data_IF_749041727700
#
_entry.id   IF_749041727700
#
_cell.length_a   1.000
_cell.length_b   1.000
_cell.length_c   1.000
_cell.angle_alpha   90.00
_cell.angle_beta   90.00
_cell.angle_gamma   90.00
#
_symmetry.space_group_name_H-M   'P 1'
#
loop_
_entity.id
_entity.type
_entity.pdbx_description
1 polymer ?
#
# COMPACT_ATOMS: atom_id res chain seq x y z
N UNK A 1 -7.88 38.18 20.12
CA UNK A 1 -8.27 37.07 19.22
C UNK A 1 -8.77 35.95 19.92
N UNK A 2 -9.64 35.43 19.98
CA UNK A 2 -10.18 34.29 20.66
C UNK A 2 -9.82 32.83 20.98
N UNK A 3 -9.39 32.26 21.64
CA UNK A 3 -8.49 30.96 21.67
C UNK A 3 -9.23 29.82 20.72
N UNK A 4 -10.49 30.03 20.87
CA UNK A 4 -11.37 29.26 19.92
C UNK A 4 -11.12 29.31 18.55
N UNK A 5 -11.32 30.67 17.92
CA UNK A 5 -10.77 30.97 16.38
C UNK A 5 -9.97 30.59 15.78
N UNK A 6 -8.53 30.64 16.66
CA UNK A 6 -7.36 30.08 16.65
C UNK A 6 -7.07 28.63 15.82
N UNK A 7 -7.59 28.12 17.37
CA UNK A 7 -8.10 26.43 16.99
C UNK A 7 -8.84 25.86 15.95
N UNK A 8 -9.33 26.75 15.19
CA UNK A 8 -10.46 26.52 14.66
C UNK A 8 -9.87 26.88 12.68
N UNK A 9 -8.59 28.13 13.13
CA UNK A 9 -7.90 28.34 11.62
C UNK A 9 -7.12 26.77 12.15
N UNK A 10 -6.40 26.21 12.72
CA UNK A 10 -5.55 25.53 12.60
C UNK A 10 -5.62 23.98 11.85
N UNK A 11 -7.49 23.90 12.64
CA UNK A 11 -7.91 22.48 12.09
C UNK A 11 -7.88 22.60 10.18
N UNK A 12 -8.86 23.95 10.19
CA UNK A 12 -9.07 23.95 8.53
C UNK A 12 -7.79 23.94 7.54
N UNK A 13 -6.77 24.35 8.21
CA UNK A 13 -5.49 24.70 7.44
C UNK A 13 -4.77 22.88 7.51
N UNK A 14 -4.77 22.37 8.53
CA UNK A 14 -4.73 21.12 8.81
C UNK A 14 -5.14 19.94 7.35
N UNK A 15 -6.39 20.29 7.22
CA UNK A 15 -7.05 19.51 6.41
C UNK A 15 -6.69 20.03 5.17
N UNK A 16 -6.33 21.31 4.46
CA UNK A 16 -6.07 21.68 3.26
C UNK A 16 -4.83 21.01 2.86
N UNK A 17 -3.74 21.33 4.11
CA UNK A 17 -2.46 20.32 4.01
C UNK A 17 -2.51 19.14 3.33
N UNK A 18 -3.19 18.43 4.27
CA UNK A 18 -3.34 16.99 3.89
C UNK A 18 -4.25 16.58 2.65
N UNK A 19 -4.99 17.41 1.73
CA UNK A 19 -5.39 17.04 0.82
C UNK A 19 -4.54 17.85 -0.61
N UNK A 20 -3.93 18.49 -0.26
CA UNK A 20 -3.05 19.23 -0.70
C UNK A 20 -1.16 18.17 -0.91
N UNK A 21 -1.18 17.31 -0.01
CA UNK A 21 -0.18 16.23 0.08
C UNK A 21 -0.89 15.32 -0.99
N UNK A 22 -1.85 14.56 -0.49
CA UNK A 22 -2.53 13.63 -1.23
C UNK A 22 -2.34 13.86 -3.18
N UNK A 23 -3.16 15.32 -3.31
CA UNK A 23 -2.68 15.17 -5.00
C UNK A 23 -1.79 15.63 -5.04
N UNK A 24 -0.64 16.13 -4.39
CA UNK A 24 1.01 16.13 -4.98
C UNK A 24 1.07 14.84 -5.31
N UNK A 25 1.25 13.84 -4.50
CA UNK A 25 1.21 12.40 -4.29
C UNK A 25 0.33 11.67 -6.20
N UNK A 26 -0.87 12.37 -5.79
CA UNK A 26 -1.11 11.79 -7.40
C UNK A 26 -0.98 11.91 -8.50
N UNK A 27 -0.57 12.87 -8.37
CA UNK A 27 0.54 13.80 -9.43
C UNK A 27 1.31 12.85 -10.66
N UNK A 28 2.55 12.06 -9.94
CA UNK A 28 3.30 11.13 -10.61
C UNK A 28 2.45 9.87 -10.93
N UNK A 29 1.08 9.68 -10.42
CA UNK A 29 0.30 8.46 -10.45
C UNK A 29 1.25 7.41 -9.76
N UNK A 30 0.84 5.95 -9.90
CA UNK A 30 1.89 4.72 -9.39
C UNK A 30 3.01 4.95 -9.45
N UNK A 31 3.68 5.69 -10.08
CA UNK A 31 5.65 5.62 -10.93
C UNK A 31 5.80 5.79 -9.55
N UNK A 32 5.67 6.59 -8.62
CA UNK A 32 6.37 6.67 -7.30
C UNK A 32 6.63 5.41 -6.61
N UNK A 33 5.03 4.58 -6.64
CA UNK A 33 5.43 3.53 -5.69
C UNK A 33 6.73 2.40 -6.63
N UNK A 34 6.13 2.56 -7.82
CA UNK A 34 6.49 1.61 -8.82
C UNK A 34 8.61 1.92 -8.47
N UNK A 35 9.25 2.91 -8.44
CA UNK A 35 10.05 3.35 -8.85
C UNK A 35 10.37 3.12 -7.48
N UNK A 36 10.16 2.96 -5.94
CA UNK A 36 10.63 2.30 -4.72
C UNK A 36 10.26 1.22 -4.82
N UNK A 37 9.15 0.30 -4.71
CA UNK A 37 8.82 -0.96 -4.43
C UNK A 37 9.34 -1.89 -5.76
N UNK A 38 9.49 -1.47 -6.59
CA UNK A 38 9.72 -2.68 -7.69
C UNK A 38 11.41 -3.15 -6.92
N UNK A 39 12.42 -2.20 -7.14
CA UNK A 39 13.73 -2.99 -6.36
C UNK A 39 13.55 -3.75 -5.18
N UNK A 40 12.82 -2.71 -4.42
CA UNK A 40 12.25 -3.92 -3.09
C UNK A 40 11.64 -5.30 -3.21
N UNK A 41 10.95 -5.19 -4.17
CA UNK A 41 10.46 -6.74 -4.27
C UNK A 41 11.34 -7.54 -4.90
N UNK A 42 11.89 -7.30 -6.48
CA UNK A 42 12.67 -7.83 -7.25
C UNK A 42 13.79 -8.19 -6.49
N UNK A 43 14.69 -7.87 -5.54
CA UNK A 43 15.66 -8.22 -5.12
C UNK A 43 15.65 -9.58 -4.05
N UNK A 44 14.84 -8.60 -3.08
CA UNK A 44 14.27 -9.81 -2.41
C UNK A 44 13.29 -11.09 -3.24
N UNK A 45 12.64 -11.46 -4.08
CA UNK A 45 12.43 -12.03 -4.57
C UNK A 45 13.78 -13.08 -4.96
N UNK A 46 14.12 -12.47 -6.03
CA UNK A 46 15.33 -13.02 -6.91
C UNK A 46 16.39 -14.10 -5.48
N UNK A 47 16.37 -12.90 -4.65
CA UNK A 47 17.49 -13.51 -3.58
C UNK A 47 16.95 -14.78 -2.55
N UNK A 48 15.53 -14.83 -2.59
CA UNK A 48 14.51 -16.44 -1.82
C UNK A 48 14.68 -17.20 -3.22
N UNK A 49 14.33 -17.11 -4.35
CA UNK A 49 14.48 -17.82 -5.56
C UNK A 49 16.21 -18.93 -5.51
N UNK A 50 17.37 -17.57 -5.29
CA UNK A 50 18.69 -18.42 -5.61
C UNK A 50 19.07 -18.89 -4.65
N UNK A 51 18.29 -19.29 -3.27
CA UNK A 51 18.55 -20.35 -2.53
C UNK A 51 18.18 -21.78 -3.21
N UNK A 52 17.43 -21.45 -4.01
CA UNK A 52 16.21 -23.17 -4.03
C UNK A 52 17.26 -23.61 -5.86
N UNK A 53 17.09 -22.58 -6.53
CA UNK A 53 17.53 -22.83 -8.25
C UNK A 53 18.60 -22.14 -8.35
N UNK A 54 19.07 -22.22 -9.45
CA UNK A 54 19.93 -22.02 -10.81
C UNK A 54 19.61 -20.81 -10.97
N UNK A 55 19.53 -19.98 -10.75
CA UNK A 55 19.00 -18.25 -11.61
C UNK A 55 19.71 -17.23 -12.06
N UNK A 56 18.87 -16.69 -12.74
CA UNK A 56 19.68 -15.36 -13.07
C UNK A 56 18.48 -14.23 -13.68
N UNK A 57 18.91 -13.05 -13.10
CA UNK A 57 18.37 -11.88 -13.24
C UNK A 57 18.30 -10.91 -14.32
N UNK A 58 17.61 -10.60 -15.16
CA UNK A 58 17.74 -9.70 -16.44
C UNK A 58 16.72 -8.49 -16.23
N UNK A 59 16.80 -7.51 -15.67
CA UNK A 59 15.82 -6.25 -15.47
C UNK A 59 14.67 -6.92 -14.42
N UNK A 60 13.34 -7.21 -15.16
CA UNK A 60 12.35 -7.41 -14.33
C UNK A 60 12.04 -9.22 -14.56
N UNK A 61 12.54 -9.77 -15.20
CA UNK A 61 12.83 -11.20 -15.31
C UNK A 61 14.24 -11.86 -14.82
N UNK A 62 13.03 -12.95 -13.83
CA UNK A 62 13.89 -13.94 -13.29
C UNK A 62 14.02 -15.30 -14.26
N UNK A 63 15.20 -15.99 -14.66
CA UNK A 63 14.90 -16.74 -15.50
C UNK A 63 15.74 -17.76 -14.40
N UNK A 64 14.94 -19.23 -14.57
CA UNK A 64 15.23 -20.18 -14.07
C UNK A 64 15.98 -21.61 -15.27
N UNK A 65 16.86 -21.77 -14.70
CA UNK A 65 17.64 -22.73 -15.67
C UNK A 65 16.55 -23.97 -16.00
N UNK A 66 16.62 -24.61 -17.35
CA UNK A 66 15.76 -25.45 -18.10
C UNK A 66 13.68 -24.64 -17.44
N UNK A 67 13.22 -23.70 -17.25
CA UNK A 67 12.62 -23.30 -16.73
C UNK A 67 11.67 -22.35 -17.32
N UNK A 68 10.29 -21.80 -17.51
CA UNK A 68 9.80 -20.27 -18.61
C UNK A 68 10.08 -19.31 -17.70
N UNK A 69 10.79 -18.00 -18.14
CA UNK A 69 11.58 -17.33 -17.59
C UNK A 69 9.92 -16.52 -16.63
N UNK A 70 9.92 -15.68 -14.96
CA UNK A 70 9.47 -15.43 -14.25
C UNK A 70 9.40 -13.90 -14.14
N UNK A 71 8.68 -13.48 -15.37
CA UNK A 71 8.08 -11.57 -15.49
C UNK A 71 7.75 -10.70 -14.01
N UNK A 72 8.40 -10.18 -13.27
CA UNK A 72 7.39 -9.50 -12.56
C UNK A 72 6.94 -7.96 -13.05
N UNK A 73 6.15 -8.24 -13.19
CA UNK A 73 4.77 -7.08 -13.85
C UNK A 73 4.38 -6.53 -12.92
N UNK A 74 3.65 -4.64 -13.14
CA UNK A 74 3.54 -3.77 -11.69
C UNK A 74 2.41 -4.65 -10.92
N UNK A 75 1.25 -5.29 -11.40
CA UNK A 75 0.59 -5.84 -10.04
C UNK A 75 1.37 -7.06 -9.69
N UNK A 76 2.25 -7.38 -9.72
CA UNK A 76 3.37 -8.09 -8.42
C UNK A 76 3.77 -6.80 -7.64
N UNK A 77 4.56 -6.25 -8.12
CA UNK A 77 5.19 -4.72 -7.09
C UNK A 77 3.69 -4.18 -6.40
N UNK A 78 2.04 -4.90 -6.49
CA UNK A 78 0.74 -3.77 -6.27
C UNK A 78 0.82 -2.35 -5.65
N UNK A 79 1.22 -1.57 -6.44
CA UNK A 79 1.83 -0.27 -6.31
C UNK A 79 0.61 0.29 -6.29
N UNK A 80 -0.87 0.55 -6.74
CA UNK A 80 -2.17 0.71 -6.15
C UNK A 80 -2.65 0.24 -5.04
N UNK A 81 -2.14 -0.71 -4.35
CA UNK A 81 -2.36 -1.11 -3.11
C UNK A 81 -1.54 -0.32 -1.85
N UNK A 82 -0.33 0.08 -2.37
CA UNK A 82 0.19 0.73 -1.54
C UNK A 82 -0.36 2.65 -1.66
N UNK A 83 -0.45 2.45 -2.47
CA UNK A 83 -0.95 3.85 -3.11
C UNK A 83 -2.74 4.45 -1.90
N UNK A 84 -3.30 3.01 -2.23
CA UNK A 84 -4.76 3.16 -1.09
C UNK A 84 -4.60 3.43 0.29
N UNK A 85 -3.34 2.43 0.60
CA UNK A 85 -2.94 2.29 2.41
C UNK A 85 -2.46 3.83 2.42
N UNK A 86 -1.29 4.57 1.73
CA UNK A 86 -1.34 5.53 1.79
C UNK A 86 -2.63 6.62 2.23
N UNK A 87 -3.63 6.86 1.12
CA UNK A 87 -4.56 7.94 1.16
C UNK A 87 -5.34 7.44 2.49
N UNK A 88 -5.71 6.28 2.80
CA UNK A 88 -6.14 6.09 3.90
C UNK A 88 -5.89 6.60 5.45
N UNK A 89 -4.01 5.84 5.41
CA UNK A 89 -3.06 6.83 6.56
C UNK A 89 -3.07 8.51 6.41
N UNK A 90 -3.07 8.82 5.40
CA UNK A 90 -2.79 10.51 5.50
C UNK A 90 -4.28 11.67 5.53
N UNK A 91 -5.76 10.92 5.57
CA UNK A 91 -6.54 11.37 5.43
C UNK A 91 -7.15 11.08 6.79
N UNK A 92 -6.43 10.44 7.57
CA UNK A 92 -6.97 10.15 9.05
C UNK A 92 -6.88 11.96 9.74
N UNK A 93 -7.73 12.46 10.19
CA UNK A 93 -7.39 13.63 11.17
C UNK A 93 -7.04 13.38 12.37
N UNK A 94 -5.62 14.27 13.53
CA UNK A 94 -5.62 14.16 14.69
C UNK A 94 -4.53 13.33 14.86
N UNK A 95 -4.30 12.71 14.02
CA UNK A 95 -3.01 12.00 14.38
C UNK A 95 -1.69 12.72 14.04
N UNK A 96 -0.68 12.80 15.30
CA UNK A 96 0.61 13.51 15.52
C UNK A 96 1.02 12.80 14.11
N UNK A 97 2.26 13.42 14.12
CA UNK A 97 2.93 13.07 12.60
C UNK A 97 3.61 11.76 12.53
N UNK A 98 4.57 11.72 13.84
CA UNK A 98 5.64 10.54 14.20
C UNK A 98 4.81 9.50 14.29
N UNK A 99 3.18 9.27 14.98
CA UNK A 99 2.38 7.96 14.46
C UNK A 99 1.74 8.29 13.40
N UNK A 100 1.52 8.89 12.51
CA UNK A 100 1.14 8.73 11.18
C UNK A 100 2.17 7.95 10.03
N UNK A 101 3.83 8.15 10.30
CA UNK A 101 4.78 7.63 9.75
C UNK A 101 4.72 6.19 10.54
N UNK A 102 4.61 5.84 11.52
CA UNK A 102 4.74 4.68 11.82
C UNK A 102 3.74 3.94 11.35
N UNK A 103 2.55 4.64 11.21
CA UNK A 103 1.45 4.10 10.35
C UNK A 103 1.39 3.59 9.00
N UNK A 104 2.38 4.25 8.27
CA UNK A 104 2.17 4.20 7.07
C UNK A 104 3.36 3.23 6.97
N UNK A 105 4.58 3.33 7.97
CA UNK A 105 5.63 2.11 7.49
C UNK A 105 5.19 0.89 7.67
N UNK A 106 4.43 0.64 8.84
CA UNK A 106 4.48 -0.86 9.28
C UNK A 106 3.18 -1.38 7.96
N UNK A 107 2.22 -0.70 7.33
CA UNK A 107 1.18 -0.85 6.42
C UNK A 107 1.78 -1.29 5.35
N UNK A 108 3.02 -0.42 4.96
CA UNK A 108 3.58 -0.83 3.73
C UNK A 108 4.88 -1.75 3.93
N UNK A 109 5.71 -2.27 4.96
CA UNK A 109 6.25 -3.01 5.91
C UNK A 109 5.12 -4.66 5.63
N UNK A 110 4.06 -4.68 6.14
CA UNK A 110 3.41 -5.83 5.97
C UNK A 110 2.72 -5.75 4.44
N UNK A 111 2.49 -5.18 3.53
CA UNK A 111 2.43 -5.29 2.24
C UNK A 111 3.70 -6.17 1.36
N UNK A 112 4.39 -5.58 1.50
CA UNK A 112 5.93 -5.75 1.02
C UNK A 112 6.23 -6.93 1.32
N UNK A 113 6.35 -7.29 2.58
CA UNK A 113 6.07 -9.09 3.20
C UNK A 113 5.42 -10.03 2.22
N UNK A 114 3.83 -9.58 2.47
CA UNK A 114 3.16 -10.18 1.61
C UNK A 114 2.95 -10.55 0.02
N UNK A 115 3.82 -9.83 -0.33
CA UNK A 115 4.01 -9.35 -1.89
C UNK A 115 4.83 -10.26 -2.38
N UNK A 116 5.84 -10.50 -1.62
CA UNK A 116 7.25 -11.20 -1.35
C UNK A 116 6.84 -12.52 -1.63
N UNK A 117 6.17 -12.93 -0.38
CA UNK A 117 5.99 -13.91 -0.37
C UNK A 117 4.98 -14.21 -1.30
N UNK A 118 3.90 -14.11 -1.59
CA UNK A 118 3.13 -13.87 -2.93
C UNK A 118 4.03 -14.35 -4.02
N UNK A 119 4.58 -13.64 -4.75
CA UNK A 119 5.49 -13.88 -5.79
C UNK A 119 6.56 -14.97 -5.92
N UNK A 120 7.06 -15.66 -4.31
CA UNK A 120 7.85 -16.72 -4.26
C UNK A 120 6.97 -17.86 -4.39
N UNK A 121 6.00 -17.88 -3.89
CA UNK A 121 5.14 -19.28 -3.04
C UNK A 121 4.18 -19.66 -5.05
N UNK A 122 4.32 -18.49 -5.69
CA UNK A 122 3.30 -18.48 -6.88
C UNK A 122 4.52 -19.18 -7.75
N UNK A 123 5.64 -18.58 -7.56
CA UNK A 123 6.63 -19.02 -8.89
C UNK A 123 7.30 -20.67 -8.42
N UNK A 124 7.31 -20.90 -7.32
CA UNK A 124 7.99 -22.39 -6.49
C UNK A 124 6.32 -23.17 -7.46
N UNK A 125 5.20 -22.74 -7.71
CA UNK A 125 4.15 -23.50 -8.02
C UNK A 125 4.29 -23.18 -9.49
N UNK A 126 4.45 -22.21 -10.27
CA UNK A 126 4.89 -22.67 -11.30
C UNK A 126 5.96 -23.39 -11.91
N UNK A 127 7.27 -23.29 -11.06
CA UNK A 127 8.89 -23.80 -11.52
C UNK A 127 7.87 -25.48 -11.63
N UNK A 128 7.54 -25.98 -10.24
CA UNK A 128 7.03 -26.87 -9.98
C UNK A 128 5.59 -27.79 -11.00
N UNK A 129 5.76 -27.17 -12.15
CA UNK A 129 4.94 -27.52 -12.93
C UNK A 129 3.45 -27.83 -12.53
N UNK A 130 3.14 -27.71 -12.23
CA UNK A 130 1.65 -27.92 -10.85
C UNK A 130 0.25 -27.26 -12.00
N UNK A 131 -0.55 -28.11 -12.63
CA UNK A 131 -1.39 -27.44 -13.04
C UNK A 131 -2.64 -26.58 -12.44
N UNK A 132 -2.04 -26.25 -10.89
CA UNK A 132 -3.24 -25.84 -10.66
C UNK A 132 -3.10 -24.18 -10.19
N UNK A 133 -1.55 -23.47 -11.18
CA UNK A 133 -1.03 -22.23 -10.94
C UNK A 133 -2.34 -21.34 -11.85
N UNK A 134 -2.77 -21.69 -12.56
CA UNK A 134 -3.53 -20.48 -13.19
C UNK A 134 -4.39 -20.22 -12.38
N UNK A 135 -5.44 -20.85 -11.62
CA UNK A 135 -6.33 -20.67 -10.34
C UNK A 135 -5.74 -19.79 -9.40
N UNK A 136 -4.48 -20.43 -9.00
CA UNK A 136 -4.09 -20.44 -7.88
C UNK A 136 -3.94 -18.74 -8.11
N UNK A 137 -3.12 -18.30 -9.39
CA UNK A 137 -2.59 -16.80 -9.41
C UNK A 137 -4.04 -16.38 -9.50
N UNK A 138 -4.92 -16.71 -10.23
CA UNK A 138 -5.99 -15.89 -10.46
C UNK A 138 -6.96 -15.64 -8.74
N UNK A 139 -7.31 -16.17 -7.86
CA UNK A 139 -7.47 -16.46 -6.81
C UNK A 139 -6.60 -15.16 -6.16
N UNK A 140 -5.12 -15.38 -6.23
CA UNK A 140 -4.24 -14.44 -5.49
C UNK A 140 -4.82 -12.95 -5.80
N UNK A 141 -4.79 -12.79 -7.22
CA UNK A 141 -5.02 -11.76 -7.78
C UNK A 141 -5.99 -11.18 -7.24
N UNK A 142 -7.32 -11.43 -7.46
CA UNK A 142 -8.50 -10.53 -7.44
C UNK A 142 -9.16 -10.93 -6.22
N UNK A 143 -8.67 -11.91 -5.45
CA UNK A 143 -9.46 -12.42 -4.11
C UNK A 143 -8.41 -11.68 -3.16
N UNK A 144 -7.27 -12.44 -2.87
CA UNK A 144 -6.51 -12.17 -1.96
C UNK A 144 -5.83 -11.30 -1.75
N UNK A 145 -5.87 -10.31 -3.10
CA UNK A 145 -5.37 -8.95 -2.85
C UNK A 145 -5.87 -7.23 -2.21
N UNK A 146 -7.50 -7.60 -2.31
CA UNK A 146 -8.31 -7.04 -1.71
C UNK A 146 -8.19 -7.27 -0.38
N UNK A 147 -8.27 -8.74 0.05
CA UNK A 147 -8.47 -9.16 1.33
C UNK A 147 -7.11 -8.28 2.28
N UNK A 148 -5.68 -8.74 1.64
CA UNK A 148 -4.92 -8.01 2.21
C UNK A 148 -4.67 -6.80 2.62
N UNK A 149 -5.11 -6.07 1.83
CA UNK A 149 -5.39 -4.25 1.67
C UNK A 149 -6.16 -4.36 3.24
N UNK A 150 -7.70 -4.69 3.36
CA UNK A 150 -8.14 -4.88 4.19
C UNK A 150 -8.47 -4.79 5.78
N UNK A 151 -7.51 -6.36 5.84
CA UNK A 151 -7.22 -7.13 6.91
C UNK A 151 -5.34 -6.04 7.16
N UNK A 152 -4.60 -5.30 6.42
CA UNK A 152 -3.83 -4.40 7.10
C UNK A 152 -4.58 -3.11 7.90
N UNK A 153 -5.50 -3.03 6.99
CA UNK A 153 -6.10 -1.88 7.35
C UNK A 153 -6.87 -1.82 8.86
N UNK A 154 -7.59 -2.52 8.86
CA UNK A 154 -8.34 -3.07 9.92
C UNK A 154 -7.20 -3.38 11.29
N UNK A 155 -6.28 -4.15 11.18
CA UNK A 155 -5.11 -4.65 11.66
C UNK A 155 -4.63 -3.05 12.13
N UNK A 156 -4.11 -2.48 11.34
CA UNK A 156 -3.46 -0.56 11.74
C UNK A 156 -4.38 -0.09 12.22
N UNK A 157 -5.85 -0.03 11.87
CA UNK A 157 -6.95 0.79 13.35
C UNK A 157 -7.37 0.07 14.70
N UNK A 158 -7.13 -1.28 14.81
CA UNK A 158 -6.33 -1.81 15.83
C UNK A 158 -5.49 -1.58 16.63
N UNK A 159 -4.12 -1.58 15.74
CA UNK A 159 -3.20 -1.84 16.69
C UNK A 159 -2.59 -0.15 16.81
N UNK A 160 -2.91 0.59 16.51
CA UNK A 160 -2.78 2.05 16.75
C UNK A 160 -4.07 2.55 17.19
N UNK A 161 -5.00 2.00 17.66
CA UNK A 161 -6.20 2.89 18.20
C UNK A 161 -6.64 4.03 17.57
N UNK A 162 -6.79 3.82 16.26
CA UNK A 162 -7.50 4.75 15.55
C UNK A 162 -9.15 5.29 15.47
N UNK A 163 -9.35 6.54 16.26
CA UNK A 163 -10.72 7.12 16.66
C UNK A 163 -11.75 7.38 15.34
N UNK A 164 -10.51 8.37 14.62
CA UNK A 164 -11.27 9.09 13.63
C UNK A 164 -11.40 7.98 12.69
N UNK A 165 -12.61 8.73 11.69
CA UNK A 165 -13.03 7.71 10.21
C UNK A 165 -11.89 8.62 8.99
N UNK A 166 -11.38 8.39 7.80
CA UNK A 166 -10.62 9.09 7.34
C UNK A 166 -11.30 9.44 6.14
N UNK A 167 -11.31 10.87 5.28
CA UNK A 167 -12.42 11.81 5.10
C UNK A 167 -13.41 12.04 5.61
N UNK A 168 -14.30 11.37 6.22
CA UNK A 168 -15.32 10.91 6.72
C UNK A 168 -15.38 12.30 8.11
N UNK A 169 -14.39 12.27 8.86
CA UNK A 169 -14.46 13.11 9.48
C UNK A 169 -14.18 14.27 9.65
N UNK A 170 -13.40 14.54 8.11
CA UNK A 170 -13.19 15.91 7.75
C UNK A 170 -14.31 16.50 7.23
N UNK A 171 -15.35 15.37 6.03
CA UNK A 171 -16.47 16.05 5.55
C UNK A 171 -17.52 16.50 6.64
N UNK A 172 -17.51 15.66 7.95
CA UNK A 172 -18.24 16.19 8.72
C UNK A 172 -17.98 17.69 10.09
N UNK A 173 -16.60 17.86 9.78
CA UNK A 173 -16.09 19.25 10.10
C UNK A 173 -16.50 20.03 9.44
N UNK A 174 -15.93 19.83 8.31
CA UNK A 174 -16.09 21.11 7.00
C UNK A 174 -17.95 21.59 7.35
N UNK A 175 -18.95 20.44 7.42
CA UNK A 175 -20.09 20.46 7.21
C UNK A 175 -20.94 21.25 8.30
N UNK A 176 -20.62 20.87 9.64
CA UNK A 176 -20.76 21.51 10.79
C UNK A 176 -20.64 22.59 10.79
N UNK A 177 -19.23 23.18 10.13
CA UNK A 177 -18.73 24.80 10.01
C UNK A 177 -19.17 25.49 8.79
N UNK A 178 -20.10 25.33 7.95
CA UNK A 178 -20.03 25.85 6.67
C UNK A 178 -21.81 25.90 6.74
N UNK A 179 -22.03 27.15 5.95
CA UNK A 179 -23.11 27.81 5.76
C UNK A 179 -24.44 26.92 5.66
N UNK A 180 -23.79 25.60 5.02
CA UNK A 180 -25.36 24.42 4.77
C UNK A 180 -25.84 23.84 5.67
N UNK A 181 -25.59 24.09 7.12
CA UNK A 181 -25.74 23.68 8.73
C UNK A 181 -26.69 24.44 9.52
N UNK A 182 -27.28 25.64 8.48
CA UNK A 182 -28.52 26.43 8.37
C UNK A 182 -29.99 25.53 8.53
#
# INVERSE_FOLDING_TARGET
MSKKREESKNSFLSIITRYLILLLVALPNLWLFYFVFAPLTIYPTYFLFDIFFDISLSGHIISVSECFPLEIVGACIAGAAYYLLLILNLSIPNIKLGKRLKMILFAFSILLIANILRIFILGLIFVGGFSWFDITHKIFWYFLSTIFVVVIWFTEVKLFKIKDIPVYSDIRYLYKNSILKK
#
